data_IF_094840863425
#
_entry.id   IF_094840863425
#
_cell.length_a   1.000
_cell.length_b   1.000
_cell.length_c   1.000
_cell.angle_alpha   90.00
_cell.angle_beta   90.00
_cell.angle_gamma   90.00
#
_symmetry.space_group_name_H-M   'P 1'
#
loop_
_entity.id
_entity.type
_entity.pdbx_description
1 polymer ?
#
# COMPACT_ATOMS: atom_id res chain seq x y z
N UNK A 1 20.38 7.00 1.47
CA UNK A 1 19.33 7.10 1.81
C UNK A 1 18.76 8.23 1.15
N UNK A 2 17.52 8.00 1.07
CA UNK A 2 16.82 8.78 -0.19
C UNK A 2 15.73 9.61 0.56
N UNK A 3 15.21 8.99 1.30
CA UNK A 3 14.10 10.02 1.91
C UNK A 3 13.70 8.91 3.58
N UNK A 4 12.98 10.12 4.32
CA UNK A 4 12.72 9.76 5.71
C UNK A 4 11.70 10.39 6.28
N UNK A 5 10.61 9.97 6.33
CA UNK A 5 8.76 10.46 6.96
C UNK A 5 8.21 10.00 8.12
N UNK A 6 8.20 10.77 9.27
CA UNK A 6 7.24 10.07 10.38
C UNK A 6 6.21 10.24 10.11
N UNK A 7 5.31 9.05 10.70
CA UNK A 7 4.22 8.72 10.71
C UNK A 7 3.18 10.04 11.51
N UNK A 8 1.91 10.03 11.33
CA UNK A 8 1.56 11.32 12.04
C UNK A 8 1.22 11.02 13.57
N UNK A 9 1.39 10.06 13.80
CA UNK A 9 1.75 9.94 15.56
C UNK A 9 2.70 10.21 16.21
N UNK A 10 3.87 9.89 15.13
CA UNK A 10 5.12 10.36 15.57
C UNK A 10 5.91 8.82 16.31
N UNK A 11 5.23 7.64 16.47
CA UNK A 11 6.09 6.58 17.19
C UNK A 11 6.59 5.55 16.15
N UNK A 12 6.25 6.23 14.28
CA UNK A 12 7.13 5.07 13.81
C UNK A 12 8.23 6.34 12.78
N UNK A 13 9.10 5.75 12.54
CA UNK A 13 9.72 6.46 11.17
C UNK A 13 9.82 5.31 10.15
N UNK A 14 10.12 6.13 8.95
CA UNK A 14 10.01 5.27 7.96
C UNK A 14 11.04 5.81 6.85
N UNK A 15 12.16 5.02 6.46
CA UNK A 15 13.15 5.30 5.84
C UNK A 15 13.54 4.90 4.58
N UNK A 16 13.38 5.23 3.36
CA UNK A 16 13.51 4.78 1.81
C UNK A 16 14.88 4.88 1.45
N UNK A 17 15.75 3.62 0.92
CA UNK A 17 17.24 4.07 0.73
C UNK A 17 17.31 3.59 -0.74
N UNK A 18 18.21 4.09 -1.73
CA UNK A 18 18.94 3.46 -2.95
C UNK A 18 19.00 2.05 -3.70
N UNK A 19 19.56 1.46 -1.92
CA UNK A 19 19.71 -0.19 -2.60
C UNK A 19 17.87 -0.71 -2.28
N UNK A 20 16.91 -0.39 -2.64
CA UNK A 20 15.66 -0.39 -2.89
C UNK A 20 15.18 -1.09 -1.42
N UNK A 21 15.50 -0.85 -0.68
CA UNK A 21 14.83 -0.78 0.84
C UNK A 21 14.45 -0.02 1.26
N UNK A 22 12.80 -0.25 2.04
CA UNK A 22 12.63 0.43 2.92
C UNK A 22 12.70 -0.32 4.33
N UNK A 23 12.75 0.98 5.15
CA UNK A 23 13.08 0.51 6.84
C UNK A 23 12.07 0.99 7.74
N UNK A 24 11.54 0.22 8.85
CA UNK A 24 10.53 0.96 9.46
C UNK A 24 11.21 0.64 11.22
N UNK A 25 11.03 1.97 11.60
CA UNK A 25 11.67 2.09 12.68
C UNK A 25 10.83 2.62 13.93
N UNK A 26 10.80 1.50 15.27
CA UNK A 26 9.85 1.96 16.13
C UNK A 26 10.31 3.20 17.02
N UNK A 27 10.13 3.95 17.29
CA UNK A 27 10.67 5.36 18.03
C UNK A 27 10.90 5.21 19.73
N UNK A 28 10.02 4.82 20.29
CA UNK A 28 9.54 3.93 21.39
C UNK A 28 10.76 2.85 22.00
N UNK A 29 10.96 2.03 20.73
CA UNK A 29 12.36 1.54 21.31
C UNK A 29 13.53 1.43 20.70
N UNK A 30 13.47 2.45 19.91
CA UNK A 30 14.57 2.87 18.80
C UNK A 30 15.04 1.77 18.27
N UNK A 31 13.97 0.76 17.33
CA UNK A 31 14.73 -0.79 16.97
C UNK A 31 13.95 -0.75 15.54
N UNK A 32 14.16 -1.36 14.46
CA UNK A 32 14.10 -1.61 13.64
C UNK A 32 12.97 -2.66 13.85
N UNK A 33 11.71 -2.18 12.99
CA UNK A 33 10.75 -3.41 13.54
C UNK A 33 10.57 -4.26 12.17
N UNK A 34 10.72 -3.57 10.83
CA UNK A 34 10.09 -3.93 9.30
C UNK A 34 11.40 -3.58 8.35
N UNK A 35 11.62 -4.72 7.67
CA UNK A 35 12.30 -4.29 6.58
C UNK A 35 11.02 -4.53 5.12
N UNK A 36 10.98 -3.67 4.31
CA UNK A 36 10.53 -4.15 2.84
C UNK A 36 11.18 -4.27 1.68
N UNK A 37 11.14 -5.23 0.97
CA UNK A 37 11.97 -5.38 0.11
C UNK A 37 11.07 -5.94 -1.73
N UNK A 38 10.57 -4.87 -1.95
CA UNK A 38 9.84 -5.45 -2.86
C UNK A 38 9.75 -4.03 -4.29
N UNK A 39 10.75 -3.30 -4.41
CA UNK A 39 11.22 -2.28 -4.68
C UNK A 39 12.10 -3.00 -6.22
N UNK A 40 11.91 -2.69 -7.06
CA UNK A 40 12.43 -2.98 -8.55
C UNK A 40 14.13 -1.93 -8.69
N UNK A 41 13.84 -0.68 -8.24
CA UNK A 41 15.18 0.02 -8.15
C UNK A 41 14.77 0.72 -7.06
N UNK A 42 15.83 2.00 -6.91
CA UNK A 42 16.15 2.84 -5.81
C UNK A 42 14.58 3.66 -5.26
N UNK A 43 14.54 3.66 -3.87
CA UNK A 43 12.81 4.31 -3.66
C UNK A 43 13.46 5.74 -3.19
N UNK A 44 12.28 6.34 -4.26
CA UNK A 44 12.92 7.47 -4.51
C UNK A 44 11.78 8.59 -3.32
N UNK A 45 11.16 8.57 -3.27
CA UNK A 45 10.21 9.27 -1.95
C UNK A 45 9.09 8.30 -1.52
N UNK A 46 8.32 8.47 0.07
CA UNK A 46 7.71 7.59 0.92
C UNK A 46 6.80 8.24 1.43
N UNK A 47 5.35 8.62 1.56
CA UNK A 47 4.62 9.19 2.44
C UNK A 47 3.79 7.90 3.13
N UNK A 48 3.51 8.86 4.29
CA UNK A 48 2.19 7.89 5.11
C UNK A 48 0.56 8.50 4.82
N UNK A 49 -0.45 7.93 4.96
CA UNK A 49 -1.65 7.93 4.68
C UNK A 49 -2.13 8.93 5.99
N UNK A 50 -2.43 9.81 5.89
CA UNK A 50 -3.08 10.76 6.49
C UNK A 50 -3.97 10.03 7.71
N UNK A 51 -4.89 9.43 7.09
CA UNK A 51 -5.79 8.95 8.22
C UNK A 51 -5.69 7.49 8.88
N UNK A 52 -4.91 6.76 7.92
CA UNK A 52 -4.60 5.17 8.14
C UNK A 52 -3.13 5.56 8.31
N UNK A 53 -3.00 5.13 9.70
CA UNK A 53 -1.42 4.90 10.57
C UNK A 53 -0.74 3.86 9.93
N UNK A 54 -0.96 2.71 9.85
CA UNK A 54 -0.48 1.42 9.57
C UNK A 54 -0.69 2.05 7.71
N UNK A 55 -0.97 2.83 7.12
CA UNK A 55 -0.38 2.35 5.71
C UNK A 55 0.40 3.71 5.15
N UNK A 56 1.04 3.12 3.78
CA UNK A 56 1.97 4.31 3.56
C UNK A 56 2.44 4.08 1.95
N UNK A 57 2.86 4.89 1.02
CA UNK A 57 2.80 4.50 -0.14
C UNK A 57 4.64 4.94 -0.36
N UNK A 58 5.37 3.85 -1.02
CA UNK A 58 6.73 4.03 -1.44
C UNK A 58 6.73 4.35 -2.96
N UNK A 59 7.36 5.18 -3.68
CA UNK A 59 7.85 5.56 -4.75
C UNK A 59 9.12 4.95 -5.50
N UNK A 60 9.51 4.50 -6.61
CA UNK A 60 10.79 4.22 -7.30
C UNK A 60 10.88 4.94 -8.22
N UNK A 61 12.39 5.00 -8.66
CA UNK A 61 13.31 5.74 -10.03
C UNK A 61 12.76 5.09 -11.18
N UNK A 62 12.12 3.64 -10.94
CA UNK A 62 11.08 3.41 -12.36
C UNK A 62 9.82 4.13 -13.12
N UNK A 63 9.39 4.81 -12.08
CA UNK A 63 8.10 4.98 -11.92
C UNK A 63 7.06 3.89 -11.75
N UNK A 64 7.21 3.27 -10.73
CA UNK A 64 6.54 2.51 -10.06
C UNK A 64 6.01 2.49 -8.23
N UNK A 65 4.72 2.90 -8.10
CA UNK A 65 3.74 3.20 -6.85
C UNK A 65 3.89 1.80 -5.91
N UNK A 66 4.24 1.86 -5.13
CA UNK A 66 3.74 0.53 -4.29
C UNK A 66 3.05 0.90 -2.71
N UNK A 67 1.86 0.50 -3.06
CA UNK A 67 1.23 0.58 -1.05
C UNK A 67 1.38 -0.24 -0.39
N UNK A 68 1.47 0.24 1.08
CA UNK A 68 2.19 -1.01 2.04
C UNK A 68 1.12 -0.78 2.56
N UNK A 69 0.92 -1.92 3.67
CA UNK A 69 0.40 -1.84 5.28
C UNK A 69 1.71 -2.78 5.77
N UNK A 70 1.80 -1.78 7.09
CA UNK A 70 3.01 -1.83 7.94
C UNK A 70 2.51 -3.55 8.18
N UNK A 71 1.84 -4.17 8.63
CA UNK A 71 1.79 -5.57 8.93
C UNK A 71 2.00 -6.66 7.88
N UNK A 72 2.12 -6.46 6.82
CA UNK A 72 2.46 -7.16 5.67
C UNK A 72 3.92 -6.86 5.18
N UNK A 73 4.78 -7.85 5.39
CA UNK A 73 5.99 -7.56 4.33
C UNK A 73 5.65 -7.54 3.06
N UNK A 74 4.69 -7.55 2.19
CA UNK A 74 4.32 -7.52 0.85
C UNK A 74 3.51 -6.41 0.64
N UNK A 75 3.78 -5.34 -0.83
CA UNK A 75 2.94 -4.46 -1.28
C UNK A 75 1.61 -4.84 -1.26
N UNK A 76 0.68 -4.21 -0.66
CA UNK A 76 -0.80 -4.70 -0.87
C UNK A 76 -1.66 -4.41 -2.15
N UNK A 77 -0.77 -3.24 -2.87
CA UNK A 77 -0.89 -3.20 -4.46
C UNK A 77 0.47 -2.30 -5.06
N UNK A 78 0.87 -2.83 -6.40
CA UNK A 78 1.58 -2.43 -7.18
C UNK A 78 1.09 -1.85 -8.31
N UNK A 79 1.48 -0.66 -8.57
CA UNK A 79 0.90 0.36 -9.79
C UNK A 79 2.71 0.33 -10.96
N UNK A 80 2.47 -0.72 -11.40
CA UNK A 80 4.12 -0.30 -12.22
C UNK A 80 3.62 0.30 -13.30
N UNK A 81 4.82 1.42 -14.29
CA UNK A 81 4.33 2.25 -15.19
C UNK A 81 3.49 3.18 -14.59
N UNK A 82 3.26 3.36 -13.70
CA UNK A 82 2.56 4.56 -12.53
C UNK A 82 2.98 6.23 -13.47
N UNK A 83 3.99 6.39 -13.08
CA UNK A 83 4.96 7.38 -14.61
C UNK A 83 5.88 6.45 -15.30
N UNK A 84 6.55 7.25 -16.40
CA UNK A 84 7.31 6.95 -17.24
C UNK A 84 8.77 6.74 -16.58
N UNK A 85 9.26 7.66 -15.79
CA UNK A 85 10.26 8.32 -15.02
C UNK A 85 10.21 8.21 -13.72
N UNK A 86 11.56 8.61 -12.97
CA UNK A 86 11.49 8.44 -11.67
C UNK A 86 10.56 9.75 -10.62
N UNK A 87 10.01 9.08 -9.97
CA UNK A 87 8.82 9.75 -9.11
C UNK A 87 9.49 10.32 -7.73
N UNK A 88 9.75 11.42 -8.09
CA UNK A 88 10.12 12.63 -6.68
C UNK A 88 9.33 12.90 -5.77
N UNK A 89 8.09 13.27 -6.02
CA UNK A 89 7.52 13.80 -5.27
C UNK A 89 5.80 12.97 -4.74
N UNK A 90 5.65 13.14 -3.37
CA UNK A 90 4.30 12.32 -3.27
C UNK A 90 3.59 13.48 -2.38
N UNK A 91 2.32 13.38 -2.29
CA UNK A 91 1.71 14.43 -1.39
C UNK A 91 0.55 13.83 -1.47
N UNK A 92 -0.46 12.99 -0.19
CA UNK A 92 -1.71 12.88 0.33
C UNK A 92 -2.87 13.72 0.47
N UNK A 93 -3.79 14.00 -0.18
CA UNK A 93 -4.57 14.88 0.36
C UNK A 93 -5.09 14.93 1.75
N UNK A 94 -5.27 15.92 2.61
CA UNK A 94 -5.29 15.41 4.19
C UNK A 94 -6.44 14.80 4.38
N UNK A 95 -7.57 13.94 3.66
CA UNK A 95 -8.51 13.53 4.29
C UNK A 95 -8.00 12.05 3.46
N UNK A 96 -6.79 12.08 2.96
CA UNK A 96 -6.60 10.54 2.53
C UNK A 96 -7.12 10.03 1.11
N UNK A 97 -7.99 10.77 0.55
CA UNK A 97 -8.57 10.21 -0.46
C UNK A 97 -8.12 9.86 -1.77
N UNK A 98 -6.93 11.00 -1.77
CA UNK A 98 -6.50 11.12 -3.10
C UNK A 98 -5.02 11.14 -3.41
N UNK A 99 -4.11 10.94 -3.90
CA UNK A 99 -3.17 10.77 -3.89
C UNK A 99 -2.50 11.81 -5.12
N UNK A 100 -1.05 12.47 -5.29
CA UNK A 100 -0.39 13.20 -6.24
C UNK A 100 0.90 12.73 -6.34
N UNK A 101 1.21 12.32 -7.35
CA UNK A 101 2.81 11.79 -7.83
C UNK A 101 3.17 12.86 -8.77
N UNK A 102 4.47 13.44 -8.39
CA UNK A 102 5.00 14.00 -9.44
C UNK A 102 6.14 13.58 -10.13
N UNK A 103 6.42 13.71 -11.18
CA UNK A 103 7.59 12.90 -12.18
C UNK A 103 8.47 13.52 -12.65
N UNK A 104 9.60 12.92 -12.60
CA UNK A 104 10.78 13.39 -13.76
C UNK A 104 10.24 13.27 -15.19
N UNK A 105 9.10 12.82 -15.31
CA UNK A 105 8.43 12.98 -16.86
C UNK A 105 8.01 14.40 -16.84
N UNK A 106 8.14 15.47 -16.26
CA UNK A 106 7.47 16.55 -16.23
C UNK A 106 5.96 16.27 -16.20
N UNK A 107 5.19 15.31 -15.49
CA UNK A 107 3.73 15.12 -15.22
C UNK A 107 3.51 14.63 -13.97
N UNK A 108 2.37 15.11 -13.43
CA UNK A 108 1.64 15.02 -12.12
C UNK A 108 0.49 14.58 -12.83
N UNK A 109 -0.02 13.30 -11.54
CA UNK A 109 -0.90 12.28 -11.71
C UNK A 109 -1.65 12.36 -9.99
N UNK A 110 -2.73 12.19 -10.11
CA UNK A 110 -4.11 11.77 -9.53
C UNK A 110 -3.93 10.19 -9.17
N UNK A 111 -3.81 9.80 -8.02
CA UNK A 111 -4.38 8.44 -7.66
C UNK A 111 -5.76 8.56 -7.00
N UNK A 112 -6.82 8.26 -7.07
CA UNK A 112 -8.14 8.68 -6.16
C UNK A 112 -8.51 7.09 -6.14
N UNK A 113 -9.48 7.01 -4.75
CA UNK A 113 -10.11 5.48 -4.74
C UNK A 113 -11.66 5.82 -5.76
N UNK A 114 -11.74 4.66 -6.69
CA UNK A 114 -12.70 4.43 -6.66
C UNK A 114 -13.92 4.69 -5.69
N UNK A 115 -15.22 5.68 -5.70
CA UNK A 115 -16.05 5.70 -4.80
C UNK A 115 -17.31 4.49 -5.07
N UNK A 116 -17.83 3.41 -4.03
CA UNK A 116 -18.48 2.15 -4.28
C UNK A 116 -19.51 2.94 -5.11
N UNK A 117 -20.11 2.51 -6.11
CA UNK A 117 -21.23 1.95 -7.15
C UNK A 117 -20.40 3.26 -8.42
N UNK A 118 -19.10 3.74 -8.57
CA UNK A 118 -18.81 4.05 -9.97
C UNK A 118 -18.10 3.37 -10.83
N UNK A 119 -18.72 3.21 -11.78
CA UNK A 119 -18.62 2.74 -13.22
C UNK A 119 -17.69 3.09 -13.70
N UNK A 120 -16.34 2.27 -13.83
CA UNK A 120 -14.79 2.97 -14.33
C UNK A 120 -15.17 3.33 -16.01
N UNK A 121 -15.22 4.59 -16.14
CA UNK A 121 -15.24 4.67 -17.60
C UNK A 121 -14.09 5.23 -17.92
N UNK A 122 -13.73 3.90 -18.44
CA UNK A 122 -12.16 3.85 -19.27
C UNK A 122 -12.09 5.22 -20.51
N UNK A 123 -11.39 6.68 -19.97
CA UNK A 123 -10.71 7.41 -20.98
C UNK A 123 -9.15 7.37 -20.64
N UNK A 124 -8.99 6.77 -21.76
CA UNK A 124 -7.53 6.50 -22.44
C UNK A 124 -6.27 6.42 -20.83
N UNK A 125 -5.54 5.24 -20.87
CA UNK A 125 -4.36 5.22 -20.34
C UNK A 125 -4.44 5.45 -18.65
N UNK A 126 -4.90 4.25 -17.82
CA UNK A 126 -4.12 4.36 -16.65
C UNK A 126 -4.07 2.92 -16.20
N UNK A 127 -3.28 3.08 -15.39
CA UNK A 127 -3.01 2.01 -14.27
C UNK A 127 -4.40 1.62 -13.33
N UNK A 128 -4.59 0.58 -13.22
CA UNK A 128 -5.89 -0.63 -12.76
C UNK A 128 -6.05 0.36 -11.34
N UNK A 129 -6.71 1.46 -11.49
CA UNK A 129 -7.85 1.59 -10.21
C UNK A 129 -8.87 0.28 -9.57
N UNK A 130 -8.70 -1.01 -10.28
CA UNK A 130 -9.48 -2.11 -9.60
C UNK A 130 -8.50 -2.50 -8.37
N UNK A 131 -7.64 -2.07 -8.23
CA UNK A 131 -6.75 -3.05 -7.38
C UNK A 131 -7.29 -2.33 -5.61
N UNK A 132 -7.61 -1.63 -5.53
CA UNK A 132 -8.90 -0.95 -4.28
C UNK A 132 -10.25 -1.47 -3.62
N UNK A 133 -11.02 -1.96 -4.75
CA UNK A 133 -12.41 -2.56 -4.60
C UNK A 133 -12.41 -3.86 -4.42
N UNK A 134 -11.91 -4.86 -3.71
CA UNK A 134 -11.88 -5.67 -3.25
C UNK A 134 -11.83 -5.73 -1.93
N UNK A 135 -13.11 -6.11 -1.26
CA UNK A 135 -13.08 -6.11 0.22
C UNK A 135 -12.15 -7.53 0.63
N UNK A 136 -11.38 -7.19 2.03
CA UNK A 136 -10.81 -8.49 2.26
C UNK A 136 -11.85 -9.74 1.93
N UNK A 137 -11.23 -10.18 1.34
CA UNK A 137 -11.98 -12.13 0.93
C UNK A 137 -12.30 -12.60 2.59
N UNK A 138 -13.28 -12.41 2.88
CA UNK A 138 -13.74 -13.08 3.95
C UNK A 138 -13.26 -14.74 4.06
N UNK A 139 -12.34 -14.91 4.91
CA UNK A 139 -12.00 -16.75 4.95
C UNK A 139 -13.47 -17.50 4.49
N UNK A 140 -12.75 -18.63 3.42
CA UNK A 140 -13.77 -19.31 2.66
C UNK A 140 -14.44 -20.21 4.12
N UNK A 141 -16.18 -20.03 4.84
CA UNK A 141 -16.82 -20.90 5.45
C UNK A 141 -15.94 -22.52 6.20
N UNK A 142 -15.55 -22.39 7.12
CA UNK A 142 -14.88 -23.82 7.25
C UNK A 142 -16.07 -24.72 6.76
N UNK A 143 -16.29 -25.73 6.26
CA UNK A 143 -16.89 -26.77 6.24
C UNK A 143 -17.03 -27.63 7.60
N UNK A 144 -18.36 -27.30 8.55
CA UNK A 144 -18.68 -27.69 9.45
C UNK A 144 -19.18 -29.06 9.11
N UNK A 145 -18.03 -30.32 9.21
CA UNK A 145 -18.69 -31.51 9.42
C UNK A 145 -19.78 -31.98 9.83
N UNK A 146 -20.76 -32.36 9.73
CA UNK A 146 -21.95 -32.73 9.83
C UNK A 146 -21.45 -33.83 9.96
N UNK A 147 -21.05 -34.31 11.66
CA UNK A 147 -21.49 -35.03 12.59
C UNK A 147 -22.75 -35.71 12.87
N UNK A 148 -23.46 -36.29 12.45
CA UNK A 148 -24.65 -37.24 12.42
C UNK A 148 -24.45 -38.40 13.39
N UNK A 149 -23.79 -38.14 14.44
CA UNK A 149 -23.68 -39.19 15.37
C UNK A 149 -25.08 -39.77 15.95
N UNK A 150 -25.75 -40.85 15.68
CA UNK A 150 -26.79 -41.31 15.49
C UNK A 150 -26.96 -41.92 16.80
N UNK A 151 -27.82 -41.85 18.03
CA UNK A 151 -28.10 -42.39 18.92
C UNK A 151 -28.34 -43.49 18.92
N UNK A 152 -27.55 -44.56 19.55
CA UNK A 152 -28.15 -46.13 19.71
C UNK A 152 -29.79 -46.20 20.23
N UNK A 153 -30.45 -46.43 20.54
CA UNK A 153 -32.08 -46.42 20.92
C UNK A 153 -31.94 -47.83 22.12
N UNK A 154 -32.39 -47.31 23.15
CA UNK A 154 -32.81 -48.26 23.98
C UNK A 154 -33.99 -48.81 23.30
N UNK A 155 -33.75 -49.87 23.61
CA UNK A 155 -34.53 -51.12 23.09
C UNK A 155 -35.04 -51.66 24.76
#
# INVERSE_FOLDING_TARGET
MNCVRWNNRGDYLLSGSRDQVLKLFDLRTLREVATYRAQSKDVTNAQWHPVHQDMFVSSSSDGTLNYWVTRYNKPMATIKGAHESAIWGLAWHPVGHVLASTSQDNTTKFWARNRPGDMVRDKGGGADARLFNEPPRSAPPGKFGNHSGGIPGLG
#
